data_IF_527617420476
#
_entry.id   IF_527617420476
#
_cell.length_a   1.000
_cell.length_b   1.000
_cell.length_c   1.000
_cell.angle_alpha   90.00
_cell.angle_beta   90.00
_cell.angle_gamma   90.00
#
_symmetry.space_group_name_H-M   'P 1'
#
loop_
_entity.id
_entity.type
_entity.pdbx_description
1 polymer ?
#
# COMPACT_ATOMS: atom_id res chain seq x y z
N UNK A 1 -16.15 13.69 -13.40
CA UNK A 1 -15.23 13.27 -12.33
C UNK A 1 -14.28 12.20 -11.67
N UNK A 2 -14.33 12.63 -10.41
CA UNK A 2 -13.75 11.57 -9.75
C UNK A 2 -14.36 10.31 -9.37
N UNK A 3 -15.57 10.35 -9.51
CA UNK A 3 -16.49 9.23 -9.82
C UNK A 3 -16.11 8.44 -10.67
N UNK A 4 -15.91 8.77 -11.86
CA UNK A 4 -15.47 8.24 -12.96
C UNK A 4 -14.32 7.45 -12.90
N UNK A 5 -13.53 8.20 -12.75
CA UNK A 5 -11.80 8.04 -12.15
C UNK A 5 -11.88 6.81 -11.56
N UNK A 6 -12.38 6.91 -10.35
CA UNK A 6 -12.62 5.99 -9.50
C UNK A 6 -13.52 4.46 -9.76
N UNK A 7 -14.50 4.73 -10.43
CA UNK A 7 -15.17 3.56 -11.81
C UNK A 7 -14.20 3.16 -12.73
N UNK A 8 -13.21 4.01 -13.08
CA UNK A 8 -12.55 2.94 -14.02
C UNK A 8 -10.99 2.51 -13.83
N UNK A 9 -10.56 3.04 -12.80
CA UNK A 9 -9.73 2.30 -11.67
C UNK A 9 -9.81 1.17 -10.97
N UNK A 10 -11.66 0.98 -10.88
CA UNK A 10 -11.89 -0.38 -10.31
C UNK A 10 -12.23 -1.44 -10.94
N UNK A 11 -12.56 -0.58 -12.43
CA UNK A 11 -12.98 -2.21 -13.33
C UNK A 11 -11.91 -2.54 -14.27
N UNK A 12 -11.29 -2.29 -14.02
CA UNK A 12 -9.96 -2.51 -14.89
C UNK A 12 -8.61 -3.60 -14.36
N UNK A 13 -9.27 -4.26 -13.26
CA UNK A 13 -8.48 -5.34 -12.70
C UNK A 13 -8.83 -6.79 -13.45
N UNK A 14 -9.80 -7.04 -14.09
CA UNK A 14 -10.22 -8.14 -14.85
C UNK A 14 -10.49 -8.55 -16.39
N UNK A 15 -9.33 -7.53 -16.81
CA UNK A 15 -9.06 -8.22 -18.33
C UNK A 15 -8.33 -8.30 -18.54
N UNK A 16 -6.85 -8.99 -18.80
CA UNK A 16 -5.73 -9.08 -19.90
C UNK A 16 -5.04 -8.03 -19.51
N UNK A 17 -4.98 -6.65 -18.83
CA UNK A 17 -4.13 -5.56 -18.27
C UNK A 17 -3.09 -5.94 -17.11
N UNK A 18 -2.28 -5.24 -17.63
CA UNK A 18 -1.00 -5.14 -16.50
C UNK A 18 -1.54 -5.02 -15.26
N UNK A 19 -1.08 -6.19 -14.11
CA UNK A 19 -1.89 -5.73 -12.95
C UNK A 19 -1.01 -4.29 -12.14
N UNK A 20 -2.15 -4.08 -11.49
CA UNK A 20 -1.25 -2.51 -10.85
C UNK A 20 -1.81 -2.19 -9.73
N UNK A 21 -1.39 -1.26 -8.87
CA UNK A 21 -1.78 -0.73 -7.17
C UNK A 21 -2.83 0.31 -7.64
N UNK A 22 -3.59 0.64 -6.82
CA UNK A 22 -3.66 1.55 -6.73
C UNK A 22 -4.19 2.33 -5.36
N UNK A 23 -3.73 3.78 -5.36
CA UNK A 23 -3.70 4.30 -3.87
C UNK A 23 -4.74 5.37 -4.16
N UNK A 24 -5.34 5.61 -3.69
CA UNK A 24 -6.43 6.99 -2.75
C UNK A 24 -5.61 7.25 -1.70
N UNK A 25 -5.51 8.79 -1.87
CA UNK A 25 -5.05 9.72 -0.71
C UNK A 25 -6.64 11.05 -0.71
N UNK A 26 -6.90 10.81 0.77
CA UNK A 26 -7.93 12.01 0.78
C UNK A 26 -7.37 12.72 1.82
N UNK A 27 -6.87 13.66 1.50
CA UNK A 27 -6.66 15.20 2.47
C UNK A 27 -7.77 15.68 2.78
N UNK A 28 -8.58 15.94 4.81
CA UNK A 28 -9.04 16.64 4.84
C UNK A 28 -8.57 17.89 5.94
N UNK A 29 -9.00 19.43 5.45
CA UNK A 29 -8.32 20.45 6.13
C UNK A 29 -9.25 20.45 7.06
N UNK A 30 -9.76 20.83 8.08
CA UNK A 30 -11.05 21.42 8.88
C UNK A 30 -9.98 22.83 10.12
N UNK A 31 -10.89 23.50 9.94
CA UNK A 31 -10.87 24.97 10.44
C UNK A 31 -11.47 24.67 11.81
N UNK A 32 -11.50 24.65 12.97
CA UNK A 32 -12.58 25.05 14.17
C UNK A 32 -12.65 26.63 13.95
N UNK A 33 -13.71 26.77 13.91
CA UNK A 33 -14.56 28.36 13.86
C UNK A 33 -14.21 28.84 15.03
N UNK A 34 -14.72 28.90 16.37
CA UNK A 34 -14.78 29.28 17.74
C UNK A 34 -13.36 29.48 18.08
N UNK A 35 -12.40 28.61 17.80
CA UNK A 35 -10.78 28.66 17.97
C UNK A 35 -9.97 28.93 17.01
N UNK A 36 -10.12 29.23 15.79
CA UNK A 36 -9.15 29.23 14.96
C UNK A 36 -8.26 28.36 14.14
N UNK A 37 -8.27 27.46 14.83
CA UNK A 37 -7.37 26.28 14.92
C UNK A 37 -7.58 25.46 13.66
N UNK A 38 -6.73 25.31 12.89
CA UNK A 38 -6.93 24.00 11.87
C UNK A 38 -6.24 23.19 12.01
N UNK A 39 -6.93 21.76 11.80
CA UNK A 39 -6.72 20.61 11.47
C UNK A 39 -6.27 20.10 9.98
N UNK A 40 -5.22 19.39 9.34
CA UNK A 40 -4.61 18.78 8.52
C UNK A 40 -4.77 16.77 8.92
N UNK A 41 -5.45 16.24 8.56
CA UNK A 41 -5.36 14.79 8.17
C UNK A 41 -5.62 14.28 6.66
N UNK A 42 -4.90 12.94 6.92
CA UNK A 42 -4.61 11.97 5.75
C UNK A 42 -5.76 10.32 6.10
N UNK A 43 -6.13 10.33 4.83
CA UNK A 43 -6.43 9.28 4.91
C UNK A 43 -6.18 8.31 3.44
N UNK A 44 -5.44 7.10 3.46
CA UNK A 44 -4.82 6.57 2.50
C UNK A 44 -5.39 5.49 2.45
N UNK A 45 -6.24 4.53 1.29
CA UNK A 45 -6.65 3.79 0.67
C UNK A 45 -6.03 2.77 -0.27
N UNK A 46 -5.07 2.30 0.07
CA UNK A 46 -4.04 1.25 -0.83
C UNK A 46 -4.89 -0.15 -1.48
N UNK A 47 -4.99 -0.71 -2.59
CA UNK A 47 -5.65 -1.37 -3.33
C UNK A 47 -4.53 -2.15 -3.66
N UNK A 48 -3.79 -3.27 -3.38
CA UNK A 48 -2.75 -3.72 -4.01
C UNK A 48 -2.76 -5.10 -4.93
N UNK A 49 -2.06 -5.12 -6.34
CA UNK A 49 -2.59 -6.25 -7.24
C UNK A 49 -1.83 -7.03 -6.62
N UNK A 50 -2.51 -8.41 -7.05
CA UNK A 50 -1.88 -9.76 -6.74
C UNK A 50 -0.41 -10.20 -6.71
N UNK A 51 0.09 -10.88 -5.68
CA UNK A 51 1.71 -11.19 -6.24
C UNK A 51 1.02 -12.51 -6.34
N UNK A 52 2.27 -12.89 -7.75
CA UNK A 52 2.24 -14.32 -8.39
C UNK A 52 3.54 -14.49 -9.34
N UNK A 53 3.89 -15.81 -9.12
CA UNK A 53 5.05 -16.09 -9.80
C UNK A 53 4.88 -15.34 -11.22
N UNK A 54 4.02 -14.92 -11.96
CA UNK A 54 3.70 -14.54 -13.23
C UNK A 54 3.42 -13.21 -13.53
N UNK A 55 4.17 -12.29 -11.80
CA UNK A 55 3.49 -10.72 -12.11
C UNK A 55 4.63 -10.19 -12.49
N UNK A 56 4.30 -9.06 -13.01
CA UNK A 56 5.33 -8.09 -13.98
C UNK A 56 6.03 -7.90 -12.45
N UNK A 57 7.60 -6.84 -13.21
CA UNK A 57 8.46 -6.54 -12.37
C UNK A 57 8.54 -5.63 -11.38
N UNK A 58 7.28 -4.28 -12.03
CA UNK A 58 6.52 -3.30 -11.12
C UNK A 58 5.77 -3.86 -9.77
N UNK A 59 5.05 -4.94 -10.20
CA UNK A 59 4.15 -5.61 -8.30
C UNK A 59 5.32 -6.16 -7.94
N UNK A 60 6.03 -6.80 -8.63
CA UNK A 60 6.96 -7.91 -7.69
C UNK A 60 8.01 -6.86 -7.23
N UNK A 61 8.50 -5.71 -7.73
CA UNK A 61 9.42 -4.74 -7.17
C UNK A 61 8.29 -4.10 -5.90
N UNK A 62 7.27 -3.82 -6.27
CA UNK A 62 6.57 -3.10 -4.80
C UNK A 62 7.33 -4.23 -3.87
N UNK A 63 6.47 -5.70 -3.83
CA UNK A 63 6.36 -6.26 -2.94
C UNK A 63 7.89 -6.43 -2.03
N UNK A 64 8.64 -6.50 -2.92
CA UNK A 64 10.23 -6.55 -2.56
C UNK A 64 10.38 -5.06 -2.14
N UNK A 65 10.10 -4.24 -1.89
CA UNK A 65 10.44 -3.02 -1.77
C UNK A 65 9.56 -2.67 0.14
N UNK A 66 8.24 -3.23 -0.17
CA UNK A 66 7.49 -3.30 1.23
C UNK A 66 8.30 -4.29 2.36
N UNK A 67 8.47 -5.54 2.12
CA UNK A 67 9.13 -6.54 2.76
C UNK A 67 10.72 -6.12 3.22
N UNK A 68 11.24 -5.24 2.78
CA UNK A 68 12.71 -4.44 2.68
C UNK A 68 12.17 -3.52 3.99
N UNK A 69 11.18 -3.14 3.58
CA UNK A 69 10.76 -1.59 4.82
C UNK A 69 10.36 -2.30 6.05
N UNK A 70 9.23 -3.15 6.01
CA UNK A 70 9.01 -4.21 7.17
C UNK A 70 10.12 -4.73 7.74
N UNK A 71 10.49 -5.41 7.06
CA UNK A 71 12.39 -5.74 7.61
C UNK A 71 13.30 -4.63 8.94
N UNK A 72 13.52 -3.59 8.45
CA UNK A 72 14.49 -2.31 8.48
C UNK A 72 13.92 -1.82 9.45
N UNK A 73 12.03 -1.74 9.57
CA UNK A 73 11.25 -1.01 10.82
C UNK A 73 11.44 -2.60 12.05
N UNK A 74 11.36 -3.67 11.88
CA UNK A 74 11.05 -4.39 12.84
C UNK A 74 12.35 -4.81 13.38
N UNK A 75 13.57 -4.16 12.81
CA UNK A 75 14.78 -4.25 13.22
C UNK A 75 14.93 -2.80 14.17
N UNK A 76 13.99 -1.98 14.02
CA UNK A 76 14.64 -0.49 14.53
C UNK A 76 15.66 0.41 13.78
N UNK A 77 15.65 0.07 12.84
CA UNK A 77 16.92 0.37 11.45
C UNK A 77 16.56 2.27 11.24
N UNK A 78 17.79 3.17 11.60
CA UNK A 78 17.36 4.38 11.36
C UNK A 78 16.70 5.11 10.24
N UNK A 79 17.31 4.16 9.06
CA UNK A 79 16.89 4.82 7.80
C UNK A 79 15.74 3.56 7.06
N UNK A 80 15.08 3.28 7.35
CA UNK A 80 14.40 2.00 6.47
C UNK A 80 14.35 2.61 4.84
N UNK A 81 14.30 1.71 4.14
CA UNK A 81 14.69 1.71 2.87
C UNK A 81 12.81 2.03 1.91
N UNK A 82 12.63 3.38 2.07
CA UNK A 82 11.29 3.82 1.65
C UNK A 82 11.39 3.97 0.30
N UNK A 83 12.35 4.68 -0.13
CA UNK A 83 12.95 5.11 -1.63
C UNK A 83 12.62 4.26 -2.54
N UNK A 84 12.90 2.45 -2.31
CA UNK A 84 13.48 1.96 -3.32
C UNK A 84 12.48 1.55 -4.54
N UNK A 85 10.78 2.00 -3.97
CA UNK A 85 10.04 2.04 -4.89
C UNK A 85 9.04 2.86 -4.69
N UNK A 86 8.02 3.61 -5.74
CA UNK A 86 7.49 4.42 -5.82
C UNK A 86 6.32 4.15 -4.65
N UNK A 87 5.65 3.16 -4.48
CA UNK A 87 4.41 2.98 -4.02
C UNK A 87 4.99 3.01 -2.13
N UNK A 88 6.22 2.32 -1.61
CA UNK A 88 6.60 2.57 -0.14
C UNK A 88 6.86 3.99 -0.28
N UNK A 89 7.80 4.99 -0.98
CA UNK A 89 7.75 6.18 -0.65
C UNK A 89 5.79 7.31 -0.62
N UNK A 90 5.22 6.72 -1.61
CA UNK A 90 4.24 7.45 -1.17
C UNK A 90 3.56 7.02 -0.27
N UNK A 91 3.99 5.39 0.36
CA UNK A 91 2.48 5.53 1.90
C UNK A 91 3.59 5.33 2.87
N UNK A 92 5.11 6.03 2.78
CA UNK A 92 6.20 6.15 3.82
C UNK A 92 5.59 6.26 4.85
N UNK A 93 4.57 7.48 5.48
CA UNK A 93 3.83 8.25 6.47
C UNK A 93 2.84 6.63 6.77
N UNK A 94 2.07 5.93 6.21
CA UNK A 94 1.77 4.86 6.72
C UNK A 94 2.07 3.48 7.01
N UNK A 95 3.53 3.17 6.57
CA UNK A 95 4.26 2.38 6.65
C UNK A 95 5.21 2.24 8.14
N UNK A 96 6.10 3.99 8.54
CA UNK A 96 6.74 4.00 9.33
C UNK A 96 6.51 5.23 9.95
N UNK A 97 6.04 6.08 9.59
CA UNK A 97 5.32 7.34 10.35
C UNK A 97 4.46 7.45 11.01
N UNK A 98 3.62 8.58 11.09
CA UNK A 98 2.55 8.81 12.51
C UNK A 98 1.16 8.25 11.91
N UNK A 99 0.84 8.09 11.52
CA UNK A 99 -0.65 7.18 10.44
C UNK A 99 -0.63 6.01 11.44
N UNK A 100 -2.04 5.86 11.64
CA UNK A 100 -2.70 4.62 12.18
C UNK A 100 -3.13 3.65 10.86
N UNK A 101 -2.28 2.91 10.90
CA UNK A 101 -1.83 1.39 9.77
C UNK A 101 -2.79 0.73 9.78
N UNK A 102 -3.66 -0.10 9.38
CA UNK A 102 -4.15 -1.63 9.57
C UNK A 102 -3.74 -2.17 7.66
N UNK A 103 -3.51 -3.46 7.96
CA UNK A 103 -2.46 -4.13 6.67
C UNK A 103 -4.09 -5.33 6.54
N UNK A 104 -4.55 -5.58 5.43
CA UNK A 104 -5.53 -7.01 5.10
C UNK A 104 -4.86 -7.86 3.84
N UNK A 105 -4.18 -8.71 4.64
CA UNK A 105 -3.78 -9.87 3.86
C UNK A 105 -5.15 -10.97 3.09
N UNK A 106 -5.19 -11.38 2.33
CA UNK A 106 -6.14 -12.17 1.54
C UNK A 106 -4.99 -12.72 1.43
N UNK A 107 -5.14 -14.48 1.75
CA UNK A 107 -4.13 -15.42 1.64
C UNK A 107 -5.03 -16.65 0.84
N UNK A 108 -4.87 -17.06 -0.33
CA UNK A 108 -5.52 -18.08 -0.19
C UNK A 108 -5.90 -19.68 0.62
N UNK A 109 -6.59 -20.97 -0.04
CA UNK A 109 -7.19 -21.41 1.53
C UNK A 109 -5.47 -21.84 1.31
N UNK A 110 -4.91 -22.88 2.38
CA UNK A 110 -4.04 -23.65 3.06
C UNK A 110 -3.60 -24.43 1.46
N UNK A 111 -4.75 -25.90 1.18
CA UNK A 111 -4.38 -26.54 -0.16
C UNK A 111 -4.16 -26.37 -1.13
N UNK A 112 -4.79 -24.81 -1.92
CA UNK A 112 -4.27 -24.15 -2.90
C UNK A 112 -3.13 -23.45 -3.01
N UNK A 113 -2.23 -23.37 -1.97
CA UNK A 113 -0.85 -22.85 -2.20
C UNK A 113 -0.11 -23.74 -2.30
N UNK A 114 0.19 -24.17 -3.28
CA UNK A 114 1.74 -24.93 -3.47
C UNK A 114 2.82 -24.09 -3.48
N UNK A 115 2.79 -22.63 -4.05
CA UNK A 115 3.67 -21.91 -4.13
C UNK A 115 3.68 -21.28 -2.92
N UNK A 116 4.70 -21.70 -2.06
CA UNK A 116 4.89 -20.87 -0.51
C UNK A 116 4.54 -19.46 -0.43
N UNK A 117 3.70 -18.87 0.35
CA UNK A 117 4.07 -17.46 0.71
C UNK A 117 5.04 -18.11 1.83
N UNK A 118 6.01 -17.68 1.32
CA UNK A 118 7.22 -17.93 2.37
C UNK A 118 6.57 -16.43 3.17
N UNK A 119 6.19 -16.94 4.24
CA UNK A 119 5.91 -15.68 5.24
C UNK A 119 7.31 -15.25 5.87
N UNK A 120 8.15 -14.96 4.99
CA UNK A 120 9.36 -14.27 5.85
C UNK A 120 9.43 -14.05 6.92
N UNK A 121 9.96 -15.40 7.50
CA UNK A 121 9.93 -15.11 9.51
C UNK A 121 10.35 -13.99 9.83
N UNK A 122 9.89 -13.12 10.52
CA UNK A 122 10.47 -11.63 11.63
C UNK A 122 11.65 -11.85 12.32
#
# INVERSE_FOLDING_TARGET
ELKKMVQDAIRGASGSGKARHLVLLVTLTRTNRATGTMTRSKLALADLAGLAQTSGPDVTGSYRALESVFKALARAERRPPFRDHALTQVLQDCLGGSAKTALLLALPPPDAARSSIEIMDA
#
